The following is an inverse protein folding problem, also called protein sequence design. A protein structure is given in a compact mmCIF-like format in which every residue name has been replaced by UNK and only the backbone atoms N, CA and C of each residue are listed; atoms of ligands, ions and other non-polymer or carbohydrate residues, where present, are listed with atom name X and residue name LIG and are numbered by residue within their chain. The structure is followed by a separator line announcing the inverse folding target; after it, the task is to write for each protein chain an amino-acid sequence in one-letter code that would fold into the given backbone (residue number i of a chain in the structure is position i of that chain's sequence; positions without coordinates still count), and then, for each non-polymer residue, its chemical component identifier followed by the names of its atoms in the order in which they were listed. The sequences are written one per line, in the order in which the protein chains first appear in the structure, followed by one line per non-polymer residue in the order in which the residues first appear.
data_IF_925884634797
#
_entry.id   IF_925884634797
#
_cell.length_a   1.000
_cell.length_b   1.000
_cell.length_c   1.000
_cell.angle_alpha   90.00
_cell.angle_beta   90.00
_cell.angle_gamma   90.00
#
_symmetry.space_group_name_H-M   'P 1'
#
loop_
_entity.id
_entity.type
_entity.pdbx_description
1 polymer ?
#
# COMPACT_ATOMS: atom_id res chain seq x y z
N UNK A 1 19.00 8.12 -2.09
CA UNK A 1 17.98 7.49 -2.76
C UNK A 1 17.31 7.71 -1.62
N UNK A 2 15.79 8.51 -2.37
CA UNK A 2 14.76 8.83 -1.65
C UNK A 2 13.86 8.03 -1.57
N UNK A 3 13.78 7.01 -0.52
CA UNK A 3 12.87 5.99 -0.30
C UNK A 3 12.01 6.32 1.95
N UNK A 4 10.67 5.89 1.23
CA UNK A 4 10.14 5.78 2.63
C UNK A 4 10.36 3.92 3.14
N UNK A 5 10.68 3.76 4.36
CA UNK A 5 10.38 2.91 5.04
C UNK A 5 10.07 3.31 6.51
N UNK A 6 10.32 4.33 7.00
CA UNK A 6 9.69 4.67 8.29
C UNK A 6 9.54 6.09 8.68
N UNK A 7 8.79 6.87 9.01
CA UNK A 7 8.85 8.36 8.77
C UNK A 7 9.54 8.69 10.51
N UNK A 8 9.23 10.15 10.85
CA UNK A 8 9.87 10.70 11.91
C UNK A 8 9.36 9.41 13.12
N UNK A 9 10.32 9.41 14.05
CA UNK A 9 10.25 8.68 15.31
C UNK A 9 9.47 9.67 16.41
N UNK A 10 9.93 10.82 16.48
CA UNK A 10 9.40 11.42 17.56
C UNK A 10 8.10 12.34 17.43
N UNK A 11 7.27 12.18 15.95
CA UNK A 11 5.86 12.05 15.69
C UNK A 11 4.74 10.51 15.53
N UNK A 12 4.00 11.04 16.66
CA UNK A 12 2.78 10.02 16.20
C UNK A 12 1.69 9.35 15.46
N UNK A 13 2.63 9.96 14.13
CA UNK A 13 2.18 9.55 12.49
C UNK A 13 1.91 8.21 12.47
N UNK A 14 1.45 7.47 11.81
CA UNK A 14 1.31 6.24 11.08
C UNK A 14 0.67 6.58 9.89
N UNK A 15 1.45 5.51 8.43
CA UNK A 15 0.27 5.68 7.51
C UNK A 15 0.72 4.09 6.99
N UNK A 16 -0.91 3.70 6.50
CA UNK A 16 -1.13 2.63 6.49
C UNK A 16 -1.26 2.25 4.72
N UNK A 17 -0.93 1.32 4.52
CA UNK A 17 -0.86 1.52 2.85
C UNK A 17 -1.08 -0.90 3.10
N UNK A 18 -1.81 -0.55 1.70
CA UNK A 18 -2.73 -2.04 1.16
C UNK A 18 -1.26 -2.23 0.03
N UNK A 19 -1.34 -3.90 -0.28
CA UNK A 19 -0.65 -4.45 -1.36
C UNK A 19 -1.85 -4.75 -2.03
N UNK A 20 -2.15 -4.71 -3.29
CA UNK A 20 -3.36 -4.86 -3.98
C UNK A 20 -3.30 -5.99 -5.31
N UNK A 21 -2.70 -7.22 -5.25
CA UNK A 21 -2.56 -8.22 -6.73
C UNK A 21 -3.63 -8.46 -7.20
N UNK A 22 -5.18 -8.62 -6.86
CA UNK A 22 -5.93 -9.41 -6.77
C UNK A 22 -7.20 -9.34 -6.15
N UNK A 23 -8.06 -9.41 -6.14
CA UNK A 23 -9.52 -9.03 -5.26
C UNK A 23 -9.86 -10.22 -4.72
N UNK A 24 -10.28 -10.66 -3.51
CA UNK A 24 -10.66 -11.18 -2.83
C UNK A 24 -12.02 -11.16 -1.95
N UNK A 25 -12.62 -10.05 -2.47
CA UNK A 25 -13.61 -9.46 -1.95
C UNK A 25 -14.03 -9.20 -1.08
N UNK A 26 -12.89 -8.19 0.03
CA UNK A 26 -12.94 -7.43 1.17
C UNK A 26 -12.26 -6.34 0.73
N UNK A 27 -11.97 -5.86 -0.36
CA UNK A 27 -11.46 -4.17 -0.40
C UNK A 27 -12.35 -3.51 -0.24
N UNK A 28 -13.66 -3.61 -0.83
CA UNK A 28 -15.01 -2.99 -0.81
C UNK A 28 -15.20 -2.15 0.69
N UNK A 29 -15.10 -3.42 1.71
CA UNK A 29 -15.09 -3.22 3.05
C UNK A 29 -14.41 -2.40 3.40
N UNK A 30 -13.01 -2.93 3.49
CA UNK A 30 -11.54 -1.94 3.58
C UNK A 30 -11.75 -0.42 3.58
N UNK A 31 -12.85 -0.09 2.38
CA UNK A 31 -12.56 1.48 1.74
C UNK A 31 -14.23 1.77 3.10
N UNK A 32 -14.93 1.35 2.86
CA UNK A 32 -16.22 1.45 4.14
C UNK A 32 -15.41 1.88 5.44
N UNK A 33 -14.68 0.73 5.76
CA UNK A 33 -14.39 0.97 6.89
C UNK A 33 -13.37 2.41 7.60
N UNK A 34 -12.12 2.59 6.23
CA UNK A 34 -11.66 3.80 6.08
C UNK A 34 -12.87 4.84 6.04
N UNK A 35 -13.59 5.01 4.75
CA UNK A 35 -14.40 6.59 5.25
C UNK A 35 -15.02 6.72 6.12
N UNK A 36 -15.62 5.52 6.90
CA UNK A 36 -16.67 5.77 8.44
C UNK A 36 -15.42 6.26 9.73
N UNK A 37 -13.77 6.07 9.38
CA UNK A 37 -13.22 6.26 10.58
C UNK A 37 -12.13 7.46 10.11
N UNK A 38 -12.77 8.40 8.94
CA UNK A 38 -12.37 9.38 8.58
C UNK A 38 -10.76 9.37 7.82
N UNK A 39 -9.78 7.70 7.75
CA UNK A 39 -8.57 7.57 7.63
C UNK A 39 -8.19 7.29 5.74
N UNK A 40 -7.15 7.72 5.56
CA UNK A 40 -6.96 7.76 4.35
C UNK A 40 -5.72 7.00 4.07
N UNK A 41 -5.54 5.79 2.89
CA UNK A 41 -4.77 4.93 3.00
C UNK A 41 -3.62 5.29 1.58
N UNK A 42 -2.68 4.48 1.26
CA UNK A 42 -1.66 4.34 0.19
C UNK A 42 -2.77 2.71 -0.56
N UNK A 43 -2.95 2.27 -1.58
CA UNK A 43 -3.21 1.44 -2.57
C UNK A 43 -2.51 1.15 -3.48
N UNK A 44 -1.41 0.16 -3.25
CA UNK A 44 0.00 -0.19 -4.13
C UNK A 44 -0.71 -1.65 -5.09
N UNK A 45 -0.81 -1.02 -6.48
CA UNK A 45 -2.12 -2.28 -7.16
C UNK A 45 -1.20 -2.39 -8.18
N UNK A 46 -1.45 -3.33 -9.28
CA UNK A 46 -0.73 -4.50 -10.17
C UNK A 46 -1.76 -4.03 -11.17
N UNK A 47 -1.12 -4.28 -12.70
CA UNK A 47 -1.98 -3.66 -13.77
C UNK A 47 -3.68 -5.30 -13.78
N UNK A 48 -3.13 -6.12 -13.02
CA UNK A 48 -4.10 -7.43 -12.74
C UNK A 48 -5.37 -6.68 -12.09
N UNK A 49 -5.10 -6.05 -10.66
CA UNK A 49 -5.79 -5.52 -10.39
C UNK A 49 -7.10 -4.72 -10.84
N UNK A 50 -6.29 -3.53 -11.01
CA UNK A 50 -7.03 -2.34 -12.12
C UNK A 50 -7.73 -2.61 -13.65
N UNK A 51 -6.79 -3.84 -13.76
CA UNK A 51 -8.10 -4.18 -14.80
C UNK A 51 -8.97 -5.48 -14.52
N UNK A 52 -9.49 -6.18 -13.48
CA UNK A 52 -10.12 -6.65 -13.14
C UNK A 52 -11.18 -6.30 -11.97
N UNK A 53 -10.92 -4.99 -11.51
CA UNK A 53 -12.12 -4.04 -10.59
C UNK A 53 -11.50 -2.74 -10.56
N UNK A 54 -11.56 -2.30 -11.77
CA UNK A 54 -11.64 -0.53 -11.89
C UNK A 54 -12.23 0.74 -11.25
N UNK A 55 -13.51 -0.05 -10.89
CA UNK A 55 -14.71 0.54 -9.93
C UNK A 55 -13.91 0.68 -8.22
N UNK A 56 -13.14 -0.27 -7.89
CA UNK A 56 -12.99 -0.21 -6.98
C UNK A 56 -11.60 0.74 -7.21
N UNK A 57 -10.46 0.83 -7.80
CA UNK A 57 -9.38 1.66 -7.60
C UNK A 57 -10.05 3.10 -8.28
N UNK A 58 -11.44 3.71 -8.66
CA UNK A 58 -12.21 4.64 -9.44
C UNK A 58 -12.38 4.74 -8.26
N UNK A 59 -12.84 4.20 -6.96
CA UNK A 59 -13.63 4.49 -5.48
C UNK A 59 -12.45 4.69 -4.72
N UNK A 60 -11.07 4.35 -4.68
CA UNK A 60 -9.63 4.57 -3.78
C UNK A 60 -9.44 6.40 -3.92
N UNK A 61 -9.37 6.19 -5.65
CA UNK A 61 -9.40 8.02 -6.08
C UNK A 61 -10.56 8.34 -5.53
N UNK A 62 -11.51 8.52 -5.75
CA UNK A 62 -12.85 9.17 -5.21
C UNK A 62 -13.07 9.95 -3.32
N UNK A 63 -12.68 8.79 -3.21
CA UNK A 63 -12.59 8.94 -1.62
C UNK A 63 -11.34 9.27 -0.98
N UNK A 64 -10.13 9.90 -2.21
CA UNK A 64 -9.06 10.92 -1.35
C UNK A 64 -8.03 9.76 -0.84
N UNK A 65 -8.06 8.54 -1.51
CA UNK A 65 -7.18 7.21 -1.34
C UNK A 65 -5.62 7.70 -2.37
N UNK A 66 -4.17 7.40 -1.66
CA UNK A 66 -3.22 7.23 -2.95
C UNK A 66 -3.54 6.24 -3.49
N UNK A 67 -2.97 5.83 -4.95
CA UNK A 67 -2.98 4.86 -5.77
C UNK A 67 -1.86 4.59 -5.82
N UNK A 68 -0.74 3.79 -5.41
CA UNK A 68 0.44 3.53 -6.20
C UNK A 68 0.81 2.44 -6.87
N UNK A 69 1.85 2.33 -7.71
CA UNK A 69 2.21 1.26 -8.38
C UNK A 69 2.84 0.23 -7.78
N UNK A 70 2.35 -1.28 -8.09
CA UNK A 70 3.16 -2.26 -7.99
C UNK A 70 3.28 -3.11 -8.69
N UNK A 71 3.46 -2.55 -9.79
CA UNK A 71 4.08 -3.15 -11.38
C UNK A 71 2.98 -4.17 -12.48
N UNK A 72 3.64 -3.89 -13.55
CA UNK A 72 1.97 -4.75 -14.35
C UNK A 72 2.23 -6.46 -13.80
N UNK A 73 3.23 -6.94 -13.84
CA UNK A 73 3.29 -8.52 -13.72
C UNK A 73 3.99 -9.04 -12.20
N UNK A 74 4.18 -8.11 -11.34
CA UNK A 74 4.67 -8.35 -10.22
C UNK A 74 6.17 -9.14 -10.02
N UNK A 75 6.67 -8.73 -11.01
CA UNK A 75 8.00 -9.50 -11.53
C UNK A 75 9.23 -9.02 -10.20
N UNK A 76 10.07 -9.78 -10.08
CA UNK A 76 11.26 -9.11 -9.07
C UNK A 76 12.08 -8.45 -9.57
N UNK A 77 11.89 -6.96 -9.26
CA UNK A 77 12.73 -6.20 -10.02
C UNK A 77 14.17 -5.86 -10.09
N UNK A 78 15.00 -6.18 -9.05
CA UNK A 78 16.59 -6.88 -9.57
C UNK A 78 16.41 -7.45 -10.46
N UNK A 79 16.40 -8.45 -11.20
CA UNK A 79 16.22 -9.47 -12.16
C UNK A 79 15.92 -9.01 -13.20
N UNK A 80 15.21 -7.89 -13.50
CA UNK A 80 14.97 -7.11 -14.99
C UNK A 80 16.12 -6.25 -15.47
N UNK A 81 15.95 -6.16 -16.72
CA UNK A 81 16.93 -4.57 -16.83
C UNK A 81 15.88 -3.62 -16.98
N UNK A 82 16.61 -2.70 -17.14
CA UNK A 82 16.20 -1.33 -17.01
C UNK A 82 15.10 -0.73 -18.09
N UNK A 83 14.81 -1.58 -19.23
CA UNK A 83 13.81 -1.65 -19.97
C UNK A 83 12.93 -2.07 -20.03
N UNK A 84 12.75 -3.65 -19.22
CA UNK A 84 12.04 -4.40 -18.26
C UNK A 84 11.02 -3.24 -17.47
N UNK A 85 12.02 -3.15 -16.50
CA UNK A 85 11.79 -1.93 -15.25
C UNK A 85 10.66 -0.83 -16.16
N UNK A 86 11.44 -0.09 -16.82
CA UNK A 86 10.65 0.97 -17.55
C UNK A 86 9.14 0.39 -17.90
N UNK A 87 8.89 -0.33 -18.72
CA UNK A 87 8.06 -1.54 -19.20
C UNK A 87 7.37 -1.66 -17.95
N UNK A 88 7.56 -2.07 -16.84
CA UNK A 88 6.13 -2.71 -15.60
C UNK A 88 6.02 -1.61 -15.37
N UNK A 89 6.96 -0.57 -15.04
CA UNK A 89 6.32 0.66 -14.23
C UNK A 89 5.31 1.75 -14.97
N UNK A 90 6.11 1.79 -16.28
CA UNK A 90 5.32 2.81 -16.99
C UNK A 90 4.15 2.34 -17.72
N UNK A 91 4.02 1.00 -18.26
CA UNK A 91 2.38 0.50 -19.02
C UNK A 91 1.24 0.80 -18.11
N UNK A 92 1.56 0.84 -16.99
CA UNK A 92 0.50 0.52 -15.68
C UNK A 92 0.33 2.18 -15.65
N UNK A 93 1.62 3.17 -15.83
CA UNK A 93 0.97 4.38 -15.04
C UNK A 93 1.01 5.13 -15.93
N UNK A 94 0.74 5.10 -17.31
CA UNK A 94 -0.27 5.08 -18.78
C UNK A 94 -1.52 4.53 -18.55
N UNK A 95 -1.38 3.76 -18.40
CA UNK A 95 -3.01 2.88 -18.19
C UNK A 95 -3.89 3.91 -16.86
N UNK A 96 -3.31 3.83 -15.93
CA UNK A 96 -3.90 4.65 -14.81
C UNK A 96 -4.12 6.38 -15.70
N UNK A 97 -3.14 6.74 -15.74
CA UNK A 97 -3.35 7.69 -16.10
C UNK A 97 -4.43 7.99 -17.42
N UNK A 98 -4.42 7.12 -18.75
CA UNK A 98 -5.59 7.33 -19.27
C UNK A 98 -6.97 7.30 -18.75
N UNK A 99 -7.02 6.49 -18.06
CA UNK A 99 -8.46 5.65 -17.59
C UNK A 99 -8.79 6.98 -16.38
N UNK A 100 -8.22 7.08 -15.60
CA UNK A 100 -8.99 8.21 -14.48
C UNK A 100 -8.00 9.64 -14.41
N UNK A 101 -7.13 9.50 -15.35
CA UNK A 101 -6.73 11.29 -15.65
C UNK A 101 -5.80 11.38 -13.86
N UNK A 102 -4.80 10.50 -13.72
CA UNK A 102 -4.43 10.34 -12.06
C UNK A 102 -3.33 10.02 -12.13
N UNK A 103 -2.28 10.80 -11.98
CA UNK A 103 -0.48 10.74 -11.92
C UNK A 103 -0.10 9.99 -10.53
N UNK A 104 0.21 8.60 -11.30
CA UNK A 104 1.12 7.92 -9.82
C UNK A 104 2.53 8.35 -9.51
N UNK A 105 2.87 8.39 -8.19
CA UNK A 105 3.77 9.32 -7.59
C UNK A 105 4.60 8.42 -7.00
N UNK A 106 3.81 7.17 -6.29
CA UNK A 106 4.55 6.42 -5.71
C UNK A 106 4.90 5.07 -5.69
N UNK A 107 5.49 4.26 -5.80
CA UNK A 107 6.20 2.60 -6.03
C UNK A 107 6.66 1.87 -4.94
N UNK A 108 5.56 0.72 -4.58
CA UNK A 108 6.30 -0.50 -4.00
C UNK A 108 6.84 -1.47 -5.07
N UNK A 109 8.02 -2.02 -4.94
CA UNK A 109 8.61 -3.00 -5.12
C UNK A 109 7.87 -4.69 -4.93
N UNK A 110 7.49 -5.38 -6.02
CA UNK A 110 6.99 -6.73 -5.45
C UNK A 110 7.87 -7.35 -4.63
N UNK A 111 7.19 -8.01 -3.46
CA UNK A 111 7.85 -8.79 -2.93
C UNK A 111 8.82 -8.20 -1.63
N UNK A 112 8.89 -6.48 -2.15
CA UNK A 112 10.16 -6.16 -1.20
C UNK A 112 11.54 -6.29 -1.35
N UNK A 113 11.89 -6.97 -3.05
CA UNK A 113 12.94 -7.13 -3.88
C UNK A 113 13.29 -5.83 -4.65
N UNK A 114 14.11 -5.20 -3.82
CA UNK A 114 14.76 -3.87 -4.18
C UNK A 114 16.36 -4.07 -4.06
N UNK A 115 16.98 -3.30 -5.21
CA UNK A 115 18.33 -2.63 -5.30
C UNK A 115 18.64 -1.09 -5.61
N UNK A 116 19.98 -0.78 -5.35
CA UNK A 116 20.04 0.32 -5.49
C UNK A 116 19.81 0.91 -6.78
N UNK A 117 20.19 -0.23 -7.60
CA UNK A 117 19.94 0.27 -9.00
C UNK A 117 18.39 0.41 -9.32
N UNK A 118 17.70 -0.41 -8.87
CA UNK A 118 16.07 -0.69 -9.04
C UNK A 118 15.47 0.81 -8.36
N UNK A 119 15.99 1.47 -7.05
CA UNK A 119 15.69 2.43 -6.44
C UNK A 119 15.85 3.39 -7.42
N UNK A 120 16.98 3.90 -7.94
CA UNK A 120 17.29 5.03 -8.49
C UNK A 120 17.22 4.84 -9.62
N UNK A 121 16.94 3.90 -10.47
CA UNK A 121 15.96 4.23 -11.56
C UNK A 121 14.41 4.19 -11.49
N UNK A 122 13.75 3.56 -10.72
CA UNK A 122 12.53 4.33 -10.42
C UNK A 122 12.44 5.95 -9.80
N UNK A 123 13.31 6.37 -9.32
CA UNK A 123 13.26 7.96 -8.81
C UNK A 123 13.36 8.40 -10.04
N UNK A 124 14.51 8.09 -11.10
CA UNK A 124 14.48 9.15 -12.61
C UNK A 124 13.15 8.97 -13.33
N UNK A 125 12.47 7.88 -13.24
CA UNK A 125 10.93 8.00 -13.88
C UNK A 125 10.05 8.89 -12.81
N UNK A 126 10.07 9.37 -11.75
CA UNK A 126 9.46 10.36 -11.60
C UNK A 126 8.96 9.91 -9.60
N UNK A 127 9.05 8.52 -9.33
CA UNK A 127 8.50 7.95 -8.59
C UNK A 127 9.12 8.04 -7.31
N UNK A 128 8.63 7.65 -6.31
CA UNK A 128 9.27 7.28 -4.45
C UNK A 128 9.11 6.25 -4.34
N UNK A 129 10.48 5.48 -3.58
CA UNK A 129 9.67 3.64 -3.71
C UNK A 129 9.57 4.21 -2.10
N UNK A 130 8.75 3.22 -1.67
CA UNK A 130 7.30 2.88 -0.55
C UNK A 130 8.17 1.51 -0.16
N UNK A 131 8.49 0.85 0.89
CA UNK A 131 8.78 0.04 1.63
C UNK A 131 7.77 0.12 2.65
N UNK A 132 8.35 -0.20 4.26
CA UNK A 132 7.33 -0.95 5.28
C UNK A 132 8.15 -0.60 6.67
N UNK A 133 7.74 -0.45 7.52
CA UNK A 133 8.60 -0.62 8.72
C UNK A 133 7.84 -1.89 9.67
N UNK A 134 6.47 -2.14 9.36
CA UNK A 134 5.82 -3.40 9.64
C UNK A 134 4.77 -3.98 8.86
N UNK A 135 4.87 -5.26 8.72
CA UNK A 135 4.24 -6.09 8.16
C UNK A 135 3.94 -7.32 8.50
N UNK A 136 3.01 -8.29 8.33
CA UNK A 136 3.18 -9.64 8.50
C UNK A 136 2.67 -10.63 7.50
N UNK A 137 2.56 -11.88 7.86
CA UNK A 137 1.89 -12.83 6.83
C UNK A 137 0.51 -13.12 6.53
N UNK A 138 -0.18 -11.90 6.18
CA UNK A 138 -1.78 -11.62 5.77
C UNK A 138 -2.11 -12.47 4.39
N UNK A 139 -0.87 -12.35 3.28
CA UNK A 139 -1.10 -12.24 2.22
C UNK A 139 -1.58 -13.51 1.65
N UNK A 140 -1.74 -14.54 2.65
CA UNK A 140 -2.15 -16.03 2.06
C UNK A 140 -3.89 -16.33 2.53
N UNK A 141 -4.43 -16.64 1.54
CA UNK A 141 -6.36 -16.52 1.54
C UNK A 141 -6.13 -18.06 2.36
N UNK A 142 -5.50 -19.26 2.36
CA UNK A 142 -5.43 -20.49 2.74
C UNK A 142 -4.85 -20.68 3.75
N UNK A 143 -4.27 -19.58 4.27
CA UNK A 143 -3.63 -19.62 5.68
C UNK A 143 -3.86 -18.65 6.27
N UNK A 144 -5.21 -17.74 6.45
CA UNK A 144 -5.16 -16.94 7.25
C UNK A 144 -5.38 -17.57 9.19
N UNK A 145 -4.69 -16.70 10.07
CA UNK A 145 -4.64 -17.33 11.28
C UNK A 145 -5.50 -16.56 12.48
N UNK A 146 -6.89 -16.30 11.71
CA UNK A 146 -7.97 -15.24 12.60
C UNK A 146 -7.59 -14.35 12.70
N UNK A 147 -8.89 -13.75 13.18
CA UNK A 147 -9.16 -11.96 13.74
C UNK A 147 -8.22 -11.68 14.87
N UNK A 148 -7.86 -12.54 16.38
CA UNK A 148 -7.35 -12.36 17.09
C UNK A 148 -6.02 -12.42 17.02
N UNK A 149 -5.34 -12.86 16.13
CA UNK A 149 -4.35 -12.76 15.41
C UNK A 149 -3.81 -11.79 14.92
N UNK A 150 -4.60 -11.30 14.15
CA UNK A 150 -4.28 -10.19 13.00
C UNK A 150 -4.35 -9.38 13.95
N UNK A 151 -5.36 -8.70 14.49
CA UNK A 151 -5.40 -7.68 15.44
C UNK A 151 -4.07 -7.66 16.63
N UNK A 152 -3.92 -8.47 17.22
CA UNK A 152 -2.67 -8.45 17.30
C UNK A 152 -1.41 -8.07 17.10
N UNK A 153 -1.21 -8.74 15.99
CA UNK A 153 0.15 -8.54 14.88
C UNK A 153 0.07 -7.05 14.79
N UNK A 154 -1.18 -6.11 14.69
CA UNK A 154 -1.22 -5.01 14.36
C UNK A 154 -0.91 -4.03 15.26
N UNK A 155 -1.82 -4.33 16.33
CA UNK A 155 -1.71 -3.62 17.56
C UNK A 155 -0.35 -4.02 17.90
N UNK A 156 0.51 -4.73 18.94
CA UNK A 156 1.87 -4.77 19.20
C UNK A 156 2.47 -3.99 18.39
N UNK A 157 2.73 -3.59 17.11
CA UNK A 157 3.72 -3.29 16.44
C UNK A 157 3.67 -2.15 15.77
N UNK A 158 2.67 -0.81 15.89
CA UNK A 158 2.28 0.02 16.20
C UNK A 158 3.55 1.34 17.09
N UNK A 159 4.17 1.80 16.26
CA UNK A 159 5.02 2.64 16.79
C UNK A 159 5.29 4.22 15.93
N UNK A 160 5.74 5.31 16.59
CA UNK A 160 5.99 6.06 15.96
C UNK A 160 6.63 6.53 14.25
N UNK A 161 6.04 6.93 13.37
CA UNK A 161 6.11 6.73 11.57
C UNK A 161 6.11 5.52 11.17
N UNK A 162 5.22 4.74 11.76
CA UNK A 162 4.80 3.39 10.83
C UNK A 162 4.80 3.51 9.64
N UNK A 163 4.63 3.06 8.47
CA UNK A 163 4.61 2.70 7.72
C UNK A 163 4.01 1.10 7.58
N UNK A 164 2.49 1.23 7.76
CA UNK A 164 2.21 0.11 7.97
C UNK A 164 1.86 -1.07 6.18
N UNK A 165 2.20 -2.24 5.72
CA UNK A 165 2.00 -3.04 4.92
C UNK A 165 1.01 -4.17 5.45
N UNK A 166 0.18 -3.58 5.06
CA UNK A 166 -1.28 -4.75 5.23
C UNK A 166 -1.65 -5.41 3.36
N UNK A 167 -2.69 -6.09 3.46
CA UNK A 167 -2.35 -7.07 1.94
C UNK A 167 -3.90 -7.06 1.65
N UNK A 168 -5.20 -6.28 0.93
CA UNK A 168 -6.56 -6.40 0.79
C UNK A 168 -7.08 -7.55 0.63
N UNK A 169 -6.69 -8.50 0.09
CA UNK A 169 -7.40 -10.52 -0.30
C UNK A 169 -7.02 -11.03 1.58
N UNK A 170 -6.96 -9.84 2.56
CA UNK A 170 -6.83 -10.43 3.95
C UNK A 170 -8.26 -10.17 4.55
N UNK A 171 -9.07 -11.84 4.97
CA UNK A 171 -10.48 -11.73 5.61
C UNK A 171 -10.11 -11.23 6.75
N UNK A 172 -8.88 -11.67 7.61
CA UNK A 172 -8.55 -11.50 9.09
C UNK A 172 -8.85 -10.02 8.89
N UNK A 173 -7.97 -8.79 8.19
CA UNK A 173 -7.41 -7.81 8.30
C UNK A 173 -8.94 -6.91 7.65
N UNK A 174 -9.59 -7.37 6.86
CA UNK A 174 -11.06 -6.97 6.93
C UNK A 174 -11.81 -6.42 8.11
N UNK A 175 -11.89 -7.80 8.56
CA UNK A 175 -13.03 -7.96 9.72
C UNK A 175 -12.11 -6.97 11.16
N UNK A 176 -11.02 -7.01 11.46
CA UNK A 176 -10.57 -6.21 12.62
C UNK A 176 -9.56 -4.78 12.04
N UNK A 177 -9.89 -4.46 11.23
CA UNK A 177 -9.34 -2.69 10.76
C UNK A 177 -10.09 -1.73 10.98
N UNK A 178 -11.23 -1.77 11.43
CA UNK A 178 -12.06 -0.73 12.47
C UNK A 178 -11.98 -0.88 13.91
N UNK A 179 -11.68 -1.81 14.58
CA UNK A 179 -11.28 -2.03 15.64
C UNK A 179 -9.46 -1.67 15.82
N UNK A 180 -8.64 -1.94 14.86
CA UNK A 180 -7.38 -1.73 15.14
C UNK A 180 -7.24 -0.35 14.82
N UNK A 181 -7.96 0.72 13.78
CA UNK A 181 -7.81 2.10 13.36
C UNK A 181 -8.27 2.10 14.92
N UNK A 182 -9.53 2.42 15.49
CA UNK A 182 -9.60 2.77 16.41
C UNK A 182 -9.20 2.75 18.29
N UNK A 183 -8.13 1.81 18.11
CA UNK A 183 -7.40 1.63 19.27
C UNK A 183 -6.18 2.37 19.03
N UNK A 184 -5.73 2.27 17.75
CA UNK A 184 -4.71 3.24 17.26
C UNK A 184 -4.56 4.57 17.99
N UNK A 185 -5.89 4.98 17.65
CA UNK A 185 -6.08 6.37 17.58
C UNK A 185 -6.46 6.55 19.17
N UNK A 186 -6.90 5.87 19.84
CA UNK A 186 -6.66 5.82 21.54
C UNK A 186 -5.56 5.98 21.86
N UNK A 187 -4.55 5.27 21.04
CA UNK A 187 -3.03 5.64 22.23
C UNK A 187 -2.64 6.94 21.12
N UNK A 188 -3.36 7.43 20.98
CA UNK A 188 -2.56 8.83 20.35
C UNK A 188 -1.99 8.89 19.31
N UNK A 189 -2.41 7.79 18.17
CA UNK A 189 -1.25 7.73 16.79
C UNK A 189 -2.62 8.34 15.90
N UNK A 190 -2.10 9.76 15.00
CA UNK A 190 -2.48 9.96 13.92
C UNK A 190 -2.31 9.22 12.41
N UNK A 191 -3.17 9.07 11.85
CA UNK A 191 -3.18 8.67 10.27
C UNK A 191 -2.90 9.69 9.58
N UNK A 192 -1.70 9.66 8.91
CA UNK A 192 -1.34 10.33 8.34
C UNK A 192 -0.76 9.77 6.01
N UNK A 193 -1.06 10.40 5.26
CA UNK A 193 -0.95 10.31 3.86
C UNK A 193 0.32 10.48 3.34
N UNK A 194 0.75 9.28 2.59
CA UNK A 194 2.32 9.89 1.84
C UNK A 194 2.71 11.09 1.33
N UNK A 195 1.76 11.99 0.96
CA UNK A 195 1.53 13.03 0.53
C UNK A 195 1.99 13.73 1.93
N UNK A 196 1.96 13.32 2.90
CA UNK A 196 2.22 14.17 4.44
C UNK A 196 3.04 13.49 5.27
N UNK A 197 4.32 13.10 4.16
CA UNK A 197 5.13 12.04 5.01
C UNK A 197 6.09 12.83 5.67
N UNK A 198 6.49 12.61 6.96
CA UNK A 198 7.55 13.18 7.75
C UNK A 198 8.87 12.62 7.98
N UNK A 199 9.90 13.09 7.86
CA UNK A 199 11.20 12.10 7.98
C UNK A 199 11.64 12.42 9.24
#
# INVERSE_FOLDING_TARGET
YQGIAMGNKDSKQVYLTFDEGYEAGYTEKILDVLKENEVKAAFFITAHYVNTNADLVKRMLEEGHIVGNHTVNHKSMPDLSLEEIKKEVMDLHTSIYERFGYEMKYIRPPKGEYSERTVAYCQSLGYTTVMWSFAYDDWNEDAQKGESYAKKKILDNIHSGAVILLHGNSKDNSNVLAECIQEIKAQGYTFSTLDQFER
#
